data_IF_892815495242
#
_entry.id   IF_892815495242
#
_cell.length_a   1.000
_cell.length_b   1.000
_cell.length_c   1.000
_cell.angle_alpha   90.00
_cell.angle_beta   90.00
_cell.angle_gamma   90.00
#
_symmetry.space_group_name_H-M   'P 1'
#
loop_
_entity.id
_entity.type
_entity.pdbx_description
1 polymer ?
#
# COMPACT_ATOMS: atom_id res chain seq x y z
N UNK A 1 -9.10 1.61 -16.47
CA UNK A 1 -9.12 2.99 -15.51
C UNK A 1 -9.70 2.75 -13.94
N UNK A 2 -8.38 2.33 -13.55
CA UNK A 2 -9.01 2.24 -11.79
C UNK A 2 -9.97 3.40 -11.24
N UNK A 3 -9.79 4.43 -11.55
CA UNK A 3 -11.06 5.72 -11.68
C UNK A 3 -12.61 5.14 -11.81
N UNK A 4 -12.89 4.67 -12.67
CA UNK A 4 -14.32 3.96 -12.98
C UNK A 4 -14.76 3.11 -12.22
N UNK A 5 -14.00 1.86 -11.90
CA UNK A 5 -13.99 1.24 -11.29
C UNK A 5 -14.31 1.28 -9.55
N UNK A 6 -13.32 2.40 -9.21
CA UNK A 6 -13.39 2.58 -7.56
C UNK A 6 -14.55 3.98 -7.27
N UNK A 7 -14.44 4.52 -8.13
CA UNK A 7 -15.80 5.57 -7.73
C UNK A 7 -17.05 5.33 -9.07
N UNK A 8 -16.69 5.11 -9.94
CA UNK A 8 -17.57 5.28 -11.20
C UNK A 8 -19.04 3.97 -10.66
N UNK A 9 -18.56 3.05 -10.81
CA UNK A 9 -19.71 2.03 -10.18
C UNK A 9 -20.25 2.08 -8.99
N UNK A 10 -19.29 2.74 -7.96
CA UNK A 10 -20.36 2.85 -6.43
C UNK A 10 -21.15 3.84 -6.72
N UNK A 11 -20.47 5.18 -7.12
CA UNK A 11 -21.56 6.03 -7.39
C UNK A 11 -22.45 6.20 -8.36
N UNK A 12 -23.20 5.59 -9.17
CA UNK A 12 -24.23 5.43 -9.91
C UNK A 12 -25.09 4.11 -9.27
N UNK A 13 -24.36 2.90 -8.56
CA UNK A 13 -25.30 2.43 -7.57
C UNK A 13 -25.52 2.79 -6.49
N UNK A 14 -25.26 4.05 -5.17
CA UNK A 14 -25.51 4.59 -4.73
C UNK A 14 -26.51 5.43 -5.48
N UNK A 15 -26.64 6.23 -6.39
CA UNK A 15 -27.52 6.75 -7.15
C UNK A 15 -28.79 6.03 -7.28
N UNK A 16 -28.71 5.20 -8.19
CA UNK A 16 -30.00 4.06 -8.24
C UNK A 16 -30.72 3.64 -7.13
N UNK A 17 -29.87 3.06 -5.70
CA UNK A 17 -30.26 2.85 -4.56
C UNK A 17 -30.98 4.13 -3.92
N UNK A 18 -30.94 5.45 -4.01
CA UNK A 18 -31.36 7.15 -3.50
C UNK A 18 -32.17 6.90 -4.71
N UNK A 19 -32.68 6.92 -5.83
CA UNK A 19 -33.72 7.08 -6.73
C UNK A 19 -34.13 6.32 -6.61
N UNK A 20 -34.25 4.75 -6.08
CA UNK A 20 -35.20 3.75 -5.73
C UNK A 20 -36.37 4.24 -4.88
N UNK A 21 -36.58 4.54 -3.95
CA UNK A 21 -37.85 5.37 -2.80
C UNK A 21 -38.59 6.30 -4.38
N UNK A 22 -38.04 6.93 -4.64
CA UNK A 22 -38.18 7.55 -5.77
C UNK A 22 -39.53 7.29 -6.99
N UNK A 23 -38.61 6.07 -7.50
CA UNK A 23 -39.44 5.11 -8.52
C UNK A 23 -40.48 4.18 -8.03
N UNK A 24 -40.17 3.81 -6.85
CA UNK A 24 -41.77 2.90 -6.08
C UNK A 24 -42.56 3.92 -5.54
N UNK A 25 -43.43 4.83 -6.18
CA UNK A 25 -44.26 5.41 -6.08
C UNK A 25 -45.69 4.55 -5.82
N UNK A 26 -46.13 3.57 -5.32
CA UNK A 26 -46.84 3.00 -5.01
C UNK A 26 -47.85 3.36 -3.82
N UNK A 27 -49.23 3.59 -3.64
CA UNK A 27 -49.37 4.51 -2.51
C UNK A 27 -49.47 3.70 -1.23
N UNK A 28 -48.79 2.14 -1.43
CA UNK A 28 -49.57 1.17 0.22
C UNK A 28 -47.59 1.79 0.59
N UNK A 29 -47.36 1.87 1.76
CA UNK A 29 -46.35 1.87 2.70
C UNK A 29 -45.95 0.96 3.28
N UNK A 30 -46.87 -0.71 3.45
CA UNK A 30 -46.77 -1.79 4.22
C UNK A 30 -45.19 -2.29 3.69
N UNK A 31 -44.18 -2.18 4.77
CA UNK A 31 -42.43 -3.07 3.94
C UNK A 31 -42.85 -4.42 3.85
N UNK A 32 -44.24 -4.86 4.44
CA UNK A 32 -44.69 -6.43 3.77
C UNK A 32 -44.71 -6.87 2.37
N UNK A 33 -45.60 -5.61 1.81
CA UNK A 33 -45.85 -5.87 0.24
C UNK A 33 -44.33 -5.66 -0.32
N UNK A 34 -43.31 -5.27 0.04
CA UNK A 34 -41.96 -4.58 -0.94
C UNK A 34 -41.04 -5.63 -0.65
N UNK A 35 -40.92 -7.20 -0.71
CA UNK A 35 -40.35 -8.30 -0.64
C UNK A 35 -39.06 -8.17 -1.29
N UNK A 36 -39.09 -7.17 -2.33
CA UNK A 36 -37.67 -6.73 -3.48
C UNK A 36 -37.09 -6.01 -2.57
N UNK A 37 -37.38 -4.66 -2.68
CA UNK A 37 -36.66 -3.77 -1.90
C UNK A 37 -36.40 -3.89 -0.39
N UNK A 38 -36.96 -4.45 0.78
CA UNK A 38 -36.33 -5.30 2.01
C UNK A 38 -35.31 -6.42 2.02
N UNK A 39 -35.03 -7.14 0.58
CA UNK A 39 -34.00 -7.89 0.50
C UNK A 39 -33.20 -7.06 -0.12
N UNK A 40 -33.19 -6.43 -0.79
CA UNK A 40 -31.80 -5.37 -1.42
C UNK A 40 -31.16 -4.38 -0.47
N UNK A 41 -32.17 -3.94 0.58
CA UNK A 41 -31.64 -3.37 1.66
C UNK A 41 -30.77 -3.98 2.45
N UNK A 42 -31.07 -5.14 2.99
CA UNK A 42 -30.51 -6.51 4.31
C UNK A 42 -29.31 -6.44 3.44
N UNK A 43 -29.24 -7.04 1.85
CA UNK A 43 -28.35 -7.64 1.12
C UNK A 43 -27.42 -6.46 1.36
N UNK A 44 -27.57 -4.93 0.87
CA UNK A 44 -26.68 -4.01 1.23
C UNK A 44 -25.86 -3.79 2.57
N UNK A 45 -26.61 -3.43 3.54
CA UNK A 45 -26.24 -3.62 5.13
C UNK A 45 -25.09 -4.70 5.44
N UNK A 46 -25.96 -6.17 5.27
CA UNK A 46 -25.24 -7.07 5.38
C UNK A 46 -23.77 -7.37 4.81
N UNK A 47 -23.87 -6.81 2.94
CA UNK A 47 -22.24 -6.35 2.30
C UNK A 47 -21.73 -5.45 3.06
N UNK A 48 -22.20 -4.53 3.36
CA UNK A 48 -21.38 -2.88 4.14
C UNK A 48 -20.92 -3.36 5.26
N UNK A 49 -21.62 -4.38 6.03
CA UNK A 49 -21.17 -4.77 7.31
C UNK A 49 -19.95 -5.75 6.61
N UNK A 50 -19.93 -6.66 6.17
CA UNK A 50 -18.90 -7.69 6.23
C UNK A 50 -17.76 -6.92 5.19
N UNK A 51 -17.83 -5.56 4.68
CA UNK A 51 -16.50 -5.02 3.85
C UNK A 51 -16.22 -4.46 5.13
N UNK A 52 -16.34 -3.75 6.32
CA UNK A 52 -16.53 -2.65 6.86
C UNK A 52 -15.38 -3.57 8.05
N UNK A 53 -16.33 -4.90 8.38
CA UNK A 53 -15.42 -5.86 9.24
C UNK A 53 -13.84 -6.55 8.81
N UNK A 54 -14.19 -6.97 7.30
CA UNK A 54 -12.50 -6.86 6.59
C UNK A 54 -12.31 -5.75 6.25
N UNK A 55 -11.98 -4.40 6.11
CA UNK A 55 -10.96 -3.73 6.09
C UNK A 55 -10.79 -2.72 7.70
N UNK A 56 -11.86 -3.59 8.49
CA UNK A 56 -11.21 -3.22 10.03
C UNK A 56 -10.35 -4.32 10.87
N UNK A 57 -10.30 -5.80 10.09
CA UNK A 57 -9.52 -6.52 10.47
C UNK A 57 -8.14 -6.50 9.64
N UNK A 58 -8.39 -6.12 8.20
CA UNK A 58 -7.27 -5.85 7.50
C UNK A 58 -6.21 -5.58 7.89
N UNK A 59 -4.58 -6.29 8.03
CA UNK A 59 -3.33 -6.41 8.30
C UNK A 59 -3.08 -5.37 6.80
N UNK A 60 -3.64 -4.06 6.33
CA UNK A 60 -2.64 -3.99 5.36
C UNK A 60 -1.31 -3.26 6.36
N UNK A 61 -0.32 -3.10 5.75
CA UNK A 61 0.95 -2.60 6.34
C UNK A 61 0.94 -1.08 7.24
N UNK A 62 0.22 -0.37 7.80
CA UNK A 62 -0.13 1.24 7.90
C UNK A 62 1.16 1.55 8.14
N UNK A 63 1.75 2.70 7.57
CA UNK A 63 2.82 3.19 7.03
C UNK A 63 3.59 3.16 8.54
N UNK A 64 2.70 4.05 9.74
CA UNK A 64 3.04 3.78 11.33
C UNK A 64 3.65 2.84 11.90
N UNK A 65 3.04 1.54 11.32
CA UNK A 65 3.39 0.06 12.03
C UNK A 65 5.08 -0.11 11.30
N UNK A 66 4.54 0.21 9.82
CA UNK A 66 6.42 -0.26 9.25
C UNK A 66 7.53 1.02 9.67
N UNK A 67 6.95 2.13 9.87
CA UNK A 67 7.84 3.00 10.45
C UNK A 67 8.01 2.32 12.04
N UNK A 68 7.60 2.09 12.40
CA UNK A 68 8.16 1.59 14.14
C UNK A 68 8.67 -0.03 13.80
N UNK A 69 8.46 -1.02 12.79
CA UNK A 69 9.88 -2.08 12.89
C UNK A 69 11.47 -1.20 12.56
N UNK A 70 11.68 0.14 12.26
CA UNK A 70 12.46 0.48 11.39
C UNK A 70 13.92 0.32 12.63
N UNK A 71 13.46 0.72 13.90
CA UNK A 71 14.47 0.64 15.17
C UNK A 71 15.01 -1.18 14.66
N UNK A 72 14.05 -1.83 14.77
CA UNK A 72 14.40 -3.03 14.99
C UNK A 72 15.34 -3.76 13.71
N UNK A 73 14.57 -3.12 12.30
CA UNK A 73 15.67 -3.84 11.37
C UNK A 73 16.75 -3.49 11.41
N UNK A 74 17.08 -2.13 11.91
CA UNK A 74 18.44 -1.51 12.09
C UNK A 74 19.60 -2.25 13.48
N UNK A 75 18.51 -2.83 13.65
CA UNK A 75 19.35 -3.73 14.65
C UNK A 75 19.37 -5.03 14.56
N UNK A 76 18.94 -5.76 13.51
CA UNK A 76 19.16 -6.89 12.97
C UNK A 76 20.23 -6.91 11.50
N UNK A 77 19.76 -5.62 11.11
CA UNK A 77 20.84 -5.74 9.51
C UNK A 77 22.53 -4.88 10.02
N UNK A 78 21.79 -4.57 11.48
CA UNK A 78 23.84 -3.78 12.29
C UNK A 78 23.68 -2.50 11.50
N UNK A 79 22.55 -2.07 10.90
CA UNK A 79 22.94 -0.59 9.99
C UNK A 79 22.26 0.37 11.13
N UNK A 80 22.06 0.23 12.91
CA UNK A 80 21.29 1.17 13.60
C UNK A 80 22.48 2.13 13.79
N UNK A 81 23.50 1.90 13.71
CA UNK A 81 24.37 3.01 14.20
C UNK A 81 24.85 3.86 12.97
N UNK A 82 24.10 3.74 11.94
CA UNK A 82 24.71 4.61 10.49
C UNK A 82 23.12 5.63 10.33
N UNK A 83 23.10 7.13 10.51
CA UNK A 83 22.49 7.91 10.64
C UNK A 83 21.98 7.69 9.27
N UNK A 84 22.25 7.65 7.78
CA UNK A 84 21.78 7.51 6.72
C UNK A 84 21.36 6.63 6.94
N UNK A 85 21.47 5.58 7.04
CA UNK A 85 20.80 4.30 6.20
C UNK A 85 19.88 4.10 7.40
N UNK A 86 19.68 5.04 8.54
CA UNK A 86 17.92 4.53 9.60
C UNK A 86 17.59 6.07 8.66
N UNK A 87 18.04 7.14 8.52
CA UNK A 87 17.04 8.45 7.96
C UNK A 87 16.57 7.21 6.45
N UNK A 88 17.13 6.43 5.91
CA UNK A 88 16.86 5.56 4.35
C UNK A 88 15.64 4.99 4.68
N UNK A 89 15.60 3.96 5.87
CA UNK A 89 14.66 3.04 6.38
C UNK A 89 13.32 3.80 7.01
N UNK A 90 13.47 5.13 7.42
CA UNK A 90 12.26 5.82 7.40
C UNK A 90 11.61 6.71 6.39
N UNK A 91 12.26 6.71 5.29
CA UNK A 91 11.68 6.81 4.15
C UNK A 91 11.15 5.39 3.45
N UNK A 92 11.57 4.86 3.54
CA UNK A 92 11.24 3.69 2.78
C UNK A 92 9.92 2.97 3.40
N UNK A 93 10.00 2.98 4.65
CA UNK A 93 8.93 2.69 5.28
C UNK A 93 7.42 3.97 5.01
N UNK A 94 7.56 5.52 5.48
CA UNK A 94 6.76 6.57 4.75
C UNK A 94 6.59 6.66 3.15
N UNK A 95 7.58 5.91 2.45
CA UNK A 95 7.11 6.15 0.97
C UNK A 95 6.09 4.85 0.60
N UNK A 96 5.66 4.34 1.20
CA UNK A 96 5.18 3.29 0.23
C UNK A 96 5.27 2.18 -0.09
N UNK A 97 7.39 2.16 -0.34
CA UNK A 97 7.89 0.74 -0.71
C UNK A 97 7.46 -0.43 -0.45
N UNK A 98 6.74 -0.47 1.16
CA UNK A 98 6.59 -1.49 1.35
C UNK A 98 5.46 -2.34 0.59
N UNK A 99 4.77 -1.38 -0.33
CA UNK A 99 3.57 -1.49 -0.80
C UNK A 99 3.78 -3.17 -1.69
N UNK A 100 4.84 -3.02 -2.71
CA UNK A 100 5.43 -4.21 -3.26
C UNK A 100 6.00 -4.62 -3.32
N UNK A 101 7.26 -4.14 -1.87
CA UNK A 101 8.28 -4.90 -1.20
C UNK A 101 8.38 -5.61 -0.16
N UNK A 102 8.21 -6.92 0.15
CA UNK A 102 9.03 -7.30 1.88
C UNK A 102 10.52 -6.83 2.30
N UNK A 103 10.64 -6.46 3.38
CA UNK A 103 11.75 -6.36 3.92
C UNK A 103 11.76 -6.73 5.56
N UNK A 104 12.60 -7.89 5.24
CA UNK A 104 12.46 -8.71 7.28
C UNK A 104 11.08 -9.24 7.44
N UNK A 105 10.41 -9.51 6.55
CA UNK A 105 9.23 -10.20 6.53
C UNK A 105 8.03 -8.92 6.58
N UNK A 106 8.16 -8.28 6.83
CA UNK A 106 6.83 -6.77 6.82
C UNK A 106 7.06 -6.29 5.25
N UNK A 107 6.29 -6.01 5.14
CA UNK A 107 5.38 -5.63 3.80
C UNK A 107 4.72 -6.48 2.67
N UNK A 108 4.22 -6.05 1.57
CA UNK A 108 3.77 -7.25 0.54
C UNK A 108 4.99 -8.23 0.15
N UNK A 109 4.42 -9.32 -0.30
CA UNK A 109 4.79 -9.80 -0.88
C UNK A 109 5.31 -10.11 -2.55
N UNK A 110 4.98 -8.89 -3.36
CA UNK A 110 4.71 -8.51 -4.36
C UNK A 110 4.01 -7.02 -4.86
N UNK A 111 4.02 -7.05 -6.03
CA UNK A 111 5.13 -7.31 -6.88
C UNK A 111 6.44 -6.85 -6.88
N UNK A 112 7.24 -6.77 -5.96
CA UNK A 112 8.19 -6.63 -5.92
C UNK A 112 9.67 -7.47 -5.00
N UNK A 113 10.59 -8.04 -4.93
CA UNK A 113 11.29 -9.02 -4.81
C UNK A 113 11.61 -8.23 -3.11
N UNK A 114 11.91 -9.20 -2.25
CA UNK A 114 12.34 -9.05 -0.71
C UNK A 114 14.13 -8.45 -1.06
N UNK A 115 14.28 -7.48 0.08
CA UNK A 115 14.95 -6.26 -0.21
C UNK A 115 16.08 -6.55 0.70
N UNK A 116 15.47 -7.86 2.22
CA UNK A 116 16.22 -7.94 3.11
C UNK A 116 18.15 -8.28 3.06
N UNK A 117 18.09 -8.50 1.83
CA UNK A 117 19.94 -9.27 1.60
C UNK A 117 20.05 -7.87 0.17
N UNK A 118 19.16 -7.47 -0.33
CA UNK A 118 19.62 -6.57 -1.64
C UNK A 118 21.19 -6.41 -1.52
N UNK A 119 21.80 -5.58 -0.88
CA UNK A 119 23.13 -4.96 -1.03
C UNK A 119 24.00 -6.11 -0.49
N UNK A 120 23.61 -7.38 -0.52
CA UNK A 120 24.22 -8.31 -0.73
C UNK A 120 24.31 -8.83 -2.46
N UNK A 121 23.27 -8.82 -2.45
CA UNK A 121 23.01 -9.24 -4.10
C UNK A 121 23.30 -8.26 -5.40
N UNK A 122 23.04 -7.30 -5.18
CA UNK A 122 22.68 -6.13 -5.83
C UNK A 122 24.67 -5.64 -6.35
N UNK A 123 25.41 -5.03 -5.43
CA UNK A 123 26.74 -4.82 -5.53
C UNK A 123 26.60 -3.14 -6.31
N UNK A 124 25.70 -2.50 -6.21
CA UNK A 124 25.30 -1.71 -6.98
C UNK A 124 25.64 -0.28 -5.95
N UNK A 125 26.41 -0.12 -5.28
CA UNK A 125 26.46 0.50 -3.82
C UNK A 125 25.51 1.65 -3.83
N UNK A 126 25.92 2.36 -2.63
CA UNK A 126 25.14 3.83 -2.20
C UNK A 126 24.55 4.32 -4.10
N UNK A 127 25.26 4.69 -4.74
CA UNK A 127 25.13 5.93 -5.88
C UNK A 127 24.00 4.63 -6.67
N UNK A 128 24.49 4.03 -6.98
CA UNK A 128 23.60 2.73 -8.10
C UNK A 128 22.11 2.42 -7.43
N UNK A 129 22.08 2.46 -6.55
CA UNK A 129 20.82 2.30 -5.94
C UNK A 129 20.07 3.94 -5.58
N UNK A 130 20.47 4.62 -5.84
CA UNK A 130 19.61 6.03 -5.72
C UNK A 130 19.51 6.57 -7.10
N UNK A 131 20.31 5.85 -7.83
CA UNK A 131 20.24 6.13 -9.20
C UNK A 131 18.87 5.34 -9.74
N UNK A 132 19.05 3.90 -9.68
CA UNK A 132 18.17 2.61 -10.00
C UNK A 132 16.76 3.45 -9.35
N UNK A 133 16.34 3.62 -8.08
CA UNK A 133 15.51 4.35 -7.31
C UNK A 133 14.66 5.45 -7.92
N UNK A 134 15.71 6.42 -8.43
CA UNK A 134 15.35 7.53 -9.14
C UNK A 134 14.48 7.62 -10.41
N UNK A 135 15.15 6.18 -11.04
CA UNK A 135 14.56 5.75 -12.64
C UNK A 135 14.85 4.43 -12.95
N UNK A 136 13.83 3.96 -12.27
CA UNK A 136 13.88 2.15 -12.78
C UNK A 136 13.70 2.18 -14.19
N UNK A 137 13.22 2.62 -15.19
CA UNK A 137 12.76 2.71 -16.52
C UNK A 137 14.30 2.60 -16.89
N UNK A 138 15.15 3.27 -16.87
CA UNK A 138 16.44 3.14 -17.70
C UNK A 138 17.09 2.27 -17.38
N UNK A 139 16.96 1.05 -16.34
CA UNK A 139 17.37 -0.46 -16.35
C UNK A 139 16.30 -1.29 -16.41
N UNK A 140 15.35 -1.07 -17.51
CA UNK A 140 14.49 -2.07 -17.87
C UNK A 140 13.13 -2.33 -17.44
N UNK A 141 13.08 -2.00 -15.74
CA UNK A 141 11.76 -2.10 -14.57
C UNK A 141 10.98 -0.87 -15.02
N UNK A 142 9.67 -1.56 -16.23
CA UNK A 142 8.57 -0.53 -16.10
C UNK A 142 7.57 -1.29 -14.96
N UNK A 143 7.49 -1.80 -13.92
CA UNK A 143 7.05 -2.18 -12.86
C UNK A 143 6.74 -1.23 -11.75
N UNK A 144 8.47 -0.80 -11.03
CA UNK A 144 8.20 0.19 -10.01
C UNK A 144 8.27 1.16 -11.21
N UNK A 145 7.34 2.53 -9.88
CA UNK A 145 7.24 3.78 -10.67
C UNK A 145 8.96 4.97 -10.08
N UNK A 146 8.82 5.57 -10.75
CA UNK A 146 9.83 6.62 -10.54
C UNK A 146 9.77 7.50 -9.62
N UNK A 147 10.72 7.42 -8.23
CA UNK A 147 10.47 8.02 -7.18
C UNK A 147 11.70 9.52 -7.24
N UNK A 148 11.34 10.23 -8.60
CA UNK A 148 12.54 11.29 -8.81
C UNK A 148 11.81 12.71 -8.07
N UNK A 149 10.65 12.75 -7.11
CA UNK A 149 10.28 13.84 -6.51
C UNK A 149 10.44 13.44 -5.15
N UNK A 150 11.46 12.17 -4.95
CA UNK A 150 12.11 12.08 -3.36
C UNK A 150 13.11 13.41 -2.95
N UNK A 151 14.10 13.77 -3.89
CA UNK A 151 14.95 14.65 -3.80
C UNK A 151 16.39 13.90 -3.55
N UNK A 152 17.32 14.71 -4.48
CA UNK A 152 18.77 13.36 -4.15
C UNK A 152 19.31 13.37 -2.74
N UNK A 153 18.93 14.12 -1.61
CA UNK A 153 19.18 13.35 -0.25
C UNK A 153 18.75 12.44 0.01
N UNK A 154 17.40 12.23 0.11
CA UNK A 154 16.17 11.33 0.33
C UNK A 154 16.77 9.63 -0.73
N UNK A 155 16.49 9.78 -2.09
CA UNK A 155 17.47 9.11 -2.95
C UNK A 155 18.64 8.38 -2.36
N UNK A 156 19.42 9.47 -1.73
CA UNK A 156 20.77 8.79 -1.44
C UNK A 156 20.72 7.92 0.26
N UNK A 157 19.83 8.68 1.21
CA UNK A 157 19.53 8.13 1.92
C UNK A 157 19.10 6.64 1.98
N UNK A 158 18.34 6.52 1.13
CA UNK A 158 17.73 5.36 0.73
C UNK A 158 18.26 4.52 0.11
N UNK A 159 19.27 4.93 -1.26
CA UNK A 159 21.02 3.86 -1.29
C UNK A 159 21.37 3.18 -0.20
N UNK A 160 22.07 4.34 0.89
CA UNK A 160 22.81 4.36 1.97
C UNK A 160 21.53 2.99 3.07
N UNK A 161 20.30 3.19 3.09
CA UNK A 161 20.07 2.09 3.52
C UNK A 161 19.90 0.70 3.11
N UNK A 162 19.65 0.20 1.44
CA UNK A 162 20.04 -0.82 0.60
C UNK A 162 20.81 -1.46 0.45
N UNK A 163 21.96 -0.61 0.83
CA UNK A 163 23.19 -1.08 0.60
C UNK A 163 23.41 -1.43 1.48
N UNK A 164 22.89 -1.45 3.17
CA UNK A 164 23.21 -1.81 4.31
C UNK A 164 22.45 -2.79 4.75
N UNK A 165 21.65 -3.15 4.12
CA UNK A 165 20.23 -4.51 3.80
C UNK A 165 21.56 -5.61 3.39
N UNK A 166 22.17 -6.52 4.25
CA UNK A 166 23.03 -7.40 3.86
C UNK A 166 22.59 -9.01 4.36
N UNK A 167 21.51 -8.97 4.93
CA UNK A 167 20.50 -9.62 5.42
C UNK A 167 21.17 -10.07 6.99
N UNK A 168 19.66 -10.28 8.02
CA UNK A 168 19.55 -10.02 9.40
C UNK A 168 20.58 -11.54 9.41
N UNK A 169 21.70 -10.33 11.01
CA UNK A 169 22.76 -11.24 11.41
C UNK A 169 22.35 -12.25 12.63
#
# INVERSE_FOLDING_TARGET
SVILGTVGIPTIALMLLLALPFVDVRRERRLSRRPVAVVAAILTVLAMGVLTYKGAVATEPLASEIAGAVPTWGKREGFANNPQAVAGAKVFANAGCTTCHSYLGAGASGPGPDLSSIGKTSNRGVQGFADYVADPSKFGNTVMPPFQNLGADNLKKLGAFLQASQGAK
#
